data_IF_337725131140
#
_entry.id   IF_337725131140
#
_cell.length_a   1.000
_cell.length_b   1.000
_cell.length_c   1.000
_cell.angle_alpha   90.00
_cell.angle_beta   90.00
_cell.angle_gamma   90.00
#
_symmetry.space_group_name_H-M   'P 1'
#
loop_
_entity.id
_entity.type
_entity.pdbx_description
1 polymer ?
#
# COMPACT_ATOMS: atom_id res chain seq x y z
N UNK A 1 4.91 25.90 -2.46
CA UNK A 1 3.90 25.25 -2.47
C UNK A 1 4.00 24.76 -0.59
N UNK A 2 3.06 24.32 -0.06
CA UNK A 2 2.98 24.48 1.94
C UNK A 2 2.97 22.84 2.24
N UNK A 3 3.58 22.58 3.12
CA UNK A 3 4.43 20.64 3.39
C UNK A 3 2.85 20.18 3.63
N UNK A 4 1.72 20.55 4.20
CA UNK A 4 0.47 19.87 3.91
C UNK A 4 0.08 19.63 2.94
N UNK A 5 0.36 20.67 1.95
CA UNK A 5 0.06 20.20 0.37
C UNK A 5 0.39 19.36 -0.06
N UNK A 6 1.90 19.40 0.03
CA UNK A 6 2.44 18.63 -0.74
C UNK A 6 2.60 17.01 -0.06
N UNK A 7 1.94 17.07 1.07
CA UNK A 7 1.72 15.35 2.04
C UNK A 7 0.76 15.54 1.11
N UNK A 8 -0.92 15.58 1.15
CA UNK A 8 -1.86 15.59 0.63
C UNK A 8 -1.75 15.07 -1.23
N UNK A 9 -0.58 16.05 -2.03
CA UNK A 9 -0.36 15.33 -3.29
C UNK A 9 0.27 14.11 -2.90
N UNK A 10 1.74 13.56 -2.18
CA UNK A 10 1.89 12.46 -2.65
C UNK A 10 0.79 11.44 -1.92
N UNK A 11 0.19 11.63 -0.81
CA UNK A 11 -0.67 10.38 -0.43
C UNK A 11 -1.55 10.36 -1.81
N UNK A 12 -2.48 11.25 -2.18
CA UNK A 12 -3.50 10.84 -3.54
C UNK A 12 -2.42 10.31 -4.33
N UNK A 13 -1.32 10.68 -4.80
CA UNK A 13 -0.59 9.71 -6.00
C UNK A 13 -0.20 8.59 -5.36
N UNK A 14 0.10 8.07 -4.31
CA UNK A 14 0.15 6.66 -3.48
C UNK A 14 -1.02 5.83 -3.83
N UNK A 15 -1.87 6.80 -3.17
CA UNK A 15 -3.33 6.22 -3.54
C UNK A 15 -3.85 5.75 -4.48
N UNK A 16 -3.76 6.56 -5.60
CA UNK A 16 -4.05 6.08 -7.15
C UNK A 16 -2.95 5.24 -7.68
N UNK A 17 -2.01 4.93 -7.27
CA UNK A 17 -1.23 3.67 -7.58
C UNK A 17 -1.16 2.86 -7.40
N UNK A 18 -1.68 3.03 -6.22
CA UNK A 18 -2.28 1.65 -5.42
C UNK A 18 -3.30 0.95 -6.22
N UNK A 19 -4.21 1.42 -6.15
CA UNK A 19 -5.30 1.37 -6.73
C UNK A 19 -4.89 1.13 -8.45
N UNK A 20 -4.43 1.81 -9.32
CA UNK A 20 -4.14 0.86 -10.23
C UNK A 20 -3.36 0.22 -10.69
N UNK A 21 -2.34 -0.40 -9.58
CA UNK A 21 -1.29 -1.40 -10.00
C UNK A 21 -1.97 -2.72 -8.98
N UNK A 22 -2.81 -2.78 -7.85
CA UNK A 22 -3.36 -3.80 -7.06
C UNK A 22 -4.90 -3.19 -6.76
N UNK A 23 -5.35 -3.54 -7.43
CA UNK A 23 -7.17 -2.86 -7.48
C UNK A 23 -7.60 -3.73 -6.28
N UNK A 24 -7.54 -5.41 -6.36
CA UNK A 24 -7.98 -5.94 -5.45
C UNK A 24 -7.40 -6.05 -4.26
N UNK A 25 -5.95 -5.57 -3.89
CA UNK A 25 -5.48 -5.51 -2.50
C UNK A 25 -5.60 -4.48 -2.25
N UNK A 26 -5.84 -3.68 -2.54
CA UNK A 26 -6.54 -2.14 -1.95
C UNK A 26 -7.87 -2.34 -1.33
N UNK A 27 -8.75 -3.02 -2.86
CA UNK A 27 -9.89 -2.86 -2.13
C UNK A 27 -10.28 -3.51 -0.88
N UNK A 28 -9.83 -5.09 -1.02
CA UNK A 28 -9.13 -5.87 0.79
C UNK A 28 -9.24 -4.98 1.91
N UNK A 29 -8.01 -4.21 1.64
CA UNK A 29 -7.37 -3.31 2.71
C UNK A 29 -8.31 -2.37 3.46
N UNK A 30 -9.04 -1.51 2.55
CA UNK A 30 -10.05 -0.88 2.35
C UNK A 30 -11.49 -1.19 3.28
N UNK A 31 -11.94 -2.25 2.78
CA UNK A 31 -13.09 -2.85 3.24
C UNK A 31 -12.88 -3.93 4.65
N UNK A 32 -11.70 -4.16 4.70
CA UNK A 32 -11.17 -4.92 5.97
C UNK A 32 -11.02 -3.48 6.85
N UNK A 33 -10.40 -2.64 6.72
CA UNK A 33 -10.12 -1.50 8.13
C UNK A 33 -11.45 -0.70 7.61
N UNK A 34 -12.30 -0.80 6.48
CA UNK A 34 -13.18 0.26 7.22
C UNK A 34 -14.37 -0.81 8.08
N UNK A 35 -14.60 -1.97 8.10
CA UNK A 35 -15.89 -2.99 8.77
C UNK A 35 -14.58 -3.33 10.34
N UNK A 36 -13.35 -3.45 10.41
CA UNK A 36 -12.95 -3.56 11.44
C UNK A 36 -13.20 -1.83 12.38
N UNK A 37 -13.20 -0.98 11.48
CA UNK A 37 -13.19 0.63 12.84
C UNK A 37 -15.07 0.60 13.28
N UNK A 38 -15.50 -0.09 11.98
CA UNK A 38 -17.11 0.15 11.98
C UNK A 38 -17.69 -0.86 13.37
N UNK A 39 -17.05 -2.12 13.28
CA UNK A 39 -17.27 -3.41 14.64
C UNK A 39 -16.40 -2.60 15.56
N UNK A 40 -15.41 -1.83 15.70
CA UNK A 40 -14.64 -1.27 17.05
C UNK A 40 -14.81 -0.21 17.50
N UNK A 41 -16.42 0.81 16.58
CA UNK A 41 -17.05 1.76 17.42
C UNK A 41 -18.36 1.28 18.15
N UNK A 42 -18.52 -0.12 17.74
CA UNK A 42 -20.15 -0.53 17.60
C UNK A 42 -20.46 -1.06 18.87
N UNK A 43 -18.67 -2.00 18.80
CA UNK A 43 -18.41 -2.70 20.21
C UNK A 43 -18.09 -2.54 21.27
N UNK A 44 -17.32 -0.95 20.85
CA UNK A 44 -16.31 -0.15 22.00
C UNK A 44 -15.52 -0.78 22.37
N UNK A 45 -14.57 -1.89 21.64
CA UNK A 45 -13.80 -3.04 21.74
C UNK A 45 -12.40 -2.48 20.54
N UNK A 46 -11.51 -2.15 20.99
CA UNK A 46 -10.08 -1.92 20.79
C UNK A 46 -9.53 -3.36 20.37
N UNK A 47 -9.88 -4.52 20.66
CA UNK A 47 -9.14 -5.34 20.17
C UNK A 47 -10.24 -5.75 18.52
N UNK A 48 -10.97 -5.56 18.53
CA UNK A 48 -11.65 -5.77 17.15
C UNK A 48 -11.48 -5.01 16.52
N UNK A 49 -10.87 -3.79 16.77
CA UNK A 49 -10.35 -2.99 15.66
C UNK A 49 -8.90 -3.12 14.70
N UNK A 50 -8.48 -3.62 16.20
CA UNK A 50 -6.80 -4.23 15.78
C UNK A 50 -6.97 -5.47 15.06
N UNK A 51 -8.12 -6.58 15.17
CA UNK A 51 -8.05 -7.60 14.06
C UNK A 51 -8.64 -7.44 13.10
N UNK A 52 -9.53 -6.22 12.56
CA UNK A 52 -10.31 -5.42 11.66
C UNK A 52 -8.82 -5.55 10.49
N UNK A 53 -7.80 -4.35 11.45
CA UNK A 53 -6.88 -3.97 10.31
C UNK A 53 -5.56 -5.39 10.47
N UNK A 54 -5.47 -6.22 11.05
CA UNK A 54 -4.73 -7.52 10.63
C UNK A 54 -5.49 -8.28 9.70
N UNK A 55 -6.41 -8.59 9.78
CA UNK A 55 -7.37 -9.06 8.42
C UNK A 55 -7.39 -8.36 7.01
N UNK A 56 -7.52 -6.85 7.55
CA UNK A 56 -6.99 -6.44 6.15
C UNK A 56 -5.07 -6.95 5.59
N UNK A 57 -4.70 -6.93 6.48
CA UNK A 57 -3.07 -6.89 6.03
C UNK A 57 -2.61 -8.23 6.17
N UNK A 58 -3.73 -9.42 6.39
CA UNK A 58 -3.36 -10.92 5.54
C UNK A 58 -2.77 -10.94 4.06
N UNK A 59 -3.16 -9.95 3.23
CA UNK A 59 -3.24 -10.62 2.03
C UNK A 59 -1.37 -9.89 1.52
N UNK A 60 -1.06 -8.82 2.60
CA UNK A 60 0.61 -8.61 2.65
C UNK A 60 1.35 -9.86 3.73
N UNK A 61 1.11 -9.75 4.39
CA UNK A 61 1.42 -11.60 5.35
C UNK A 61 1.58 -12.61 4.76
N UNK A 62 0.54 -12.91 3.76
CA UNK A 62 0.60 -13.96 2.60
C UNK A 62 1.28 -14.12 1.96
N UNK A 63 1.96 -12.55 1.12
CA UNK A 63 3.07 -12.79 0.44
C UNK A 63 4.28 -12.53 0.77
N UNK A 64 4.67 -11.83 2.03
CA UNK A 64 5.68 -12.13 2.99
C UNK A 64 6.05 -14.06 3.30
N UNK A 65 4.88 -14.09 3.54
CA UNK A 65 5.33 -15.64 4.02
C UNK A 65 6.17 -16.77 2.53
N UNK A 66 5.18 -16.44 1.56
CA UNK A 66 5.47 -17.02 0.62
C UNK A 66 6.94 -16.29 -0.37
N UNK A 67 6.86 -14.81 -0.35
CA UNK A 67 8.45 -15.01 -0.94
C UNK A 67 9.62 -15.12 0.79
N UNK A 68 9.33 -15.77 1.45
CA UNK A 68 10.71 -16.23 2.89
C UNK A 68 10.60 -17.27 2.06
N UNK A 69 9.54 -18.18 2.21
CA UNK A 69 9.62 -19.56 1.32
C UNK A 69 10.54 -19.88 0.00
N UNK A 70 10.34 -18.76 -0.83
CA UNK A 70 10.68 -19.12 -2.55
C UNK A 70 12.57 -18.00 -2.02
N UNK A 71 12.07 -16.98 -1.19
CA UNK A 71 14.02 -16.55 -1.06
C UNK A 71 14.74 -17.41 -0.30
N UNK A 72 14.81 -18.84 0.02
CA UNK A 72 15.37 -20.05 0.22
C UNK A 72 16.45 -20.29 -0.79
N UNK A 73 15.64 -20.54 -2.11
CA UNK A 73 16.62 -19.99 -3.20
C UNK A 73 17.36 -19.03 -3.81
N UNK A 74 18.79 -19.32 -3.92
CA UNK A 74 19.95 -17.79 -3.72
C UNK A 74 19.52 -17.36 -5.36
N UNK A 75 19.22 -18.02 -6.24
CA UNK A 75 18.83 -17.28 -7.40
C UNK A 75 17.48 -16.55 -7.75
N UNK A 76 16.45 -16.73 -6.77
CA UNK A 76 15.55 -16.10 -6.94
C UNK A 76 15.51 -14.93 -5.83
N UNK A 77 16.14 -14.88 -5.22
CA UNK A 77 16.69 -13.43 -4.39
C UNK A 77 17.29 -12.00 -5.21
N UNK A 78 18.32 -12.81 -5.86
CA UNK A 78 19.04 -11.87 -6.99
C UNK A 78 17.45 -11.08 -7.38
N UNK A 79 16.63 -12.11 -8.19
CA UNK A 79 15.88 -11.53 -9.17
C UNK A 79 15.14 -10.89 -8.65
N UNK A 80 14.69 -11.83 -7.30
CA UNK A 80 13.66 -10.70 -6.61
C UNK A 80 13.85 -8.59 -5.78
N UNK A 81 15.51 -8.96 -5.69
CA UNK A 81 16.23 -7.21 -5.07
C UNK A 81 16.19 -6.85 -6.22
N UNK A 82 16.64 -7.37 -8.11
CA UNK A 82 16.85 -6.36 -8.99
C UNK A 82 14.83 -6.04 -9.16
N UNK A 83 13.45 -6.69 -8.94
CA UNK A 83 12.25 -6.49 -9.23
C UNK A 83 11.80 -5.33 -8.52
N UNK A 84 12.27 -5.77 -6.79
CA UNK A 84 11.97 -4.53 -5.63
C UNK A 84 12.28 -3.24 -6.28
N UNK A 85 13.76 -2.80 -7.22
CA UNK A 85 14.38 -1.79 -7.16
C UNK A 85 13.33 -1.31 -7.99
N UNK A 86 13.24 -1.91 -9.51
CA UNK A 86 12.53 -1.53 -10.93
C UNK A 86 10.69 -1.24 -10.21
N UNK A 87 10.62 -1.86 -9.10
CA UNK A 87 8.98 -1.10 -8.74
C UNK A 87 9.61 0.11 -7.93
N UNK A 88 10.21 0.26 -7.20
CA UNK A 88 10.84 1.27 -6.49
C UNK A 88 10.68 2.90 -7.77
N UNK A 89 11.78 2.26 -8.87
CA UNK A 89 12.06 3.49 -9.20
C UNK A 89 10.99 4.37 -10.17
N UNK A 90 9.61 3.20 -10.77
CA UNK A 90 8.74 3.05 -11.25
C UNK A 90 7.33 4.13 -10.60
N UNK A 91 7.57 3.41 -9.10
CA UNK A 91 6.96 4.34 -7.88
C UNK A 91 7.30 5.87 -8.17
N UNK A 92 8.43 6.20 -7.96
CA UNK A 92 9.27 7.25 -7.54
C UNK A 92 8.95 8.17 -8.86
N UNK A 93 8.95 8.00 -10.21
CA UNK A 93 8.82 8.27 -11.42
C UNK A 93 7.37 8.47 -11.48
N UNK A 94 6.60 7.77 -11.19
CA UNK A 94 4.81 8.04 -11.13
C UNK A 94 4.75 9.08 -10.13
N UNK A 95 5.19 9.11 -8.57
CA UNK A 95 4.89 10.44 -7.91
C UNK A 95 5.48 11.54 -8.40
N UNK A 96 6.48 11.76 -8.71
CA UNK A 96 7.22 12.73 -9.96
C UNK A 96 5.88 13.34 -10.85
N UNK A 97 5.55 12.06 -11.99
CA UNK A 97 5.18 13.21 -13.23
C UNK A 97 3.57 13.67 -12.35
N UNK A 98 3.15 13.22 -11.10
CA UNK A 98 1.74 13.21 -10.36
C UNK A 98 1.82 14.55 -9.83
N UNK A 99 3.00 14.63 -9.28
CA UNK A 99 3.20 16.15 -8.62
C UNK A 99 3.34 17.44 -9.66
N UNK A 100 4.17 16.89 -10.64
CA UNK A 100 4.21 17.99 -11.98
C UNK A 100 3.06 18.30 -12.75
N UNK A 101 2.04 17.56 -12.89
CA UNK A 101 1.10 17.46 -13.12
C UNK A 101 -0.07 18.28 -12.12
N UNK A 102 0.20 17.70 -10.98
CA UNK A 102 -0.73 18.63 -9.89
C UNK A 102 -0.06 20.22 -9.57
N UNK A 103 1.00 20.45 -9.65
CA UNK A 103 1.68 21.63 -10.06
C UNK A 103 0.96 22.48 -11.22
N UNK A 104 1.23 21.80 -12.20
CA UNK A 104 1.13 22.54 -13.81
C UNK A 104 -1.08 22.74 -13.49
N UNK A 105 -1.88 21.74 -13.02
CA UNK A 105 -3.14 22.19 -12.96
C UNK A 105 -3.44 23.11 -11.84
N UNK A 106 -2.48 24.16 -11.30
CA UNK A 106 -2.80 25.09 -10.15
C UNK A 106 -2.47 26.14 -10.58
#
# INVERSE_FOLDING_TARGET
MNRKEAYRIVAKAAVSYAIKKRPYTTAWITICTAAGIYIGITEQSVSMMINGIFTGLLPGIVKCAGRILLSLDSWERLKFSKEKERKRERFVEYLKEYAEKAVKDK
#
